data_IF_675628232760
#
_entry.id   IF_675628232760
#
_cell.length_a   1.000
_cell.length_b   1.000
_cell.length_c   1.000
_cell.angle_alpha   90.00
_cell.angle_beta   90.00
_cell.angle_gamma   90.00
#
_symmetry.space_group_name_H-M   'P 1'
#
loop_
_entity.id
_entity.type
_entity.pdbx_description
1 polymer ?
#
# COMPACT_ATOMS: atom_id res chain seq x y z
N UNK A 1 11.18 18.11 -9.34
CA UNK A 1 11.45 17.10 -9.38
C UNK A 1 12.93 16.48 -8.37
N UNK A 2 12.72 15.71 -7.82
CA UNK A 2 12.07 14.94 -7.39
C UNK A 2 10.73 15.60 -6.88
N UNK A 3 9.37 14.61 -6.80
CA UNK A 3 7.87 15.44 -6.14
C UNK A 3 8.03 15.24 -4.59
N UNK A 4 7.84 16.22 -3.71
CA UNK A 4 7.63 16.40 -2.45
C UNK A 4 6.76 15.68 -1.74
N UNK A 5 6.33 14.91 -1.26
CA UNK A 5 5.20 14.16 -0.25
C UNK A 5 3.96 15.30 0.13
N UNK A 6 4.69 16.70 0.34
CA UNK A 6 3.54 18.27 0.42
C UNK A 6 2.96 18.65 -0.75
N UNK A 7 3.73 17.85 -1.94
CA UNK A 7 3.26 18.10 -3.31
C UNK A 7 2.07 17.43 -3.80
N UNK A 8 2.01 16.15 -3.02
CA UNK A 8 1.22 15.23 -3.86
C UNK A 8 -0.54 15.26 -3.16
N UNK A 9 -1.48 15.43 -4.06
CA UNK A 9 -2.43 15.48 -3.73
C UNK A 9 -3.43 14.13 -3.69
N UNK A 10 -3.58 13.90 -2.41
CA UNK A 10 -3.99 11.91 -2.20
C UNK A 10 -5.77 12.37 -2.89
N UNK A 11 -5.84 13.30 -2.19
CA UNK A 11 -7.55 14.16 -2.16
C UNK A 11 -7.97 14.10 -3.38
N UNK A 12 -7.06 14.61 -4.68
CA UNK A 12 -7.18 15.00 -5.74
C UNK A 12 -7.33 13.39 -6.49
N UNK A 13 -6.20 12.68 -6.20
CA UNK A 13 -6.06 11.13 -6.84
C UNK A 13 -6.78 9.95 -6.84
N UNK A 14 -8.19 10.15 -5.36
CA UNK A 14 -8.82 9.83 -5.45
C UNK A 14 -10.16 10.09 -5.92
N UNK A 15 -10.46 11.44 -5.88
CA UNK A 15 -11.33 12.53 -6.78
C UNK A 15 -11.43 11.94 -8.24
N UNK A 16 -9.89 11.65 -8.63
CA UNK A 16 -9.88 11.16 -10.67
C UNK A 16 -10.25 9.92 -10.52
N UNK A 17 -9.97 9.29 -9.63
CA UNK A 17 -10.36 7.31 -9.62
C UNK A 17 -11.97 7.57 -9.68
N UNK A 18 -12.58 8.38 -8.60
CA UNK A 18 -14.10 8.22 -8.50
C UNK A 18 -15.08 8.75 -9.78
N UNK A 19 -14.32 9.61 -10.64
CA UNK A 19 -15.19 10.27 -12.11
C UNK A 19 -14.91 9.30 -13.02
N UNK A 20 -14.07 8.03 -12.55
CA UNK A 20 -14.11 7.09 -13.77
C UNK A 20 -14.44 5.75 -13.15
N UNK A 21 -16.08 5.75 -12.73
CA UNK A 21 -15.94 4.11 -12.10
C UNK A 21 -16.19 3.17 -13.39
N UNK A 22 -16.20 3.24 -14.50
CA UNK A 22 -15.70 2.40 -15.65
C UNK A 22 -14.58 1.76 -15.53
N UNK A 23 -13.47 2.54 -15.07
CA UNK A 23 -12.24 1.92 -15.18
C UNK A 23 -12.19 1.01 -13.99
N UNK A 24 -11.88 -0.52 -14.07
CA UNK A 24 -11.93 -1.39 -13.33
C UNK A 24 -10.79 -1.34 -13.10
N UNK A 25 -9.36 -1.22 -13.48
CA UNK A 25 -7.78 -0.96 -12.66
C UNK A 25 -7.80 0.84 -13.46
N UNK A 26 -6.75 1.52 -11.91
CA UNK A 26 -5.86 2.05 -12.19
C UNK A 26 -4.50 2.05 -11.97
N UNK A 27 -3.55 3.11 -12.18
CA UNK A 27 -2.49 3.27 -11.63
C UNK A 27 -2.30 4.49 -11.18
N UNK A 28 -0.59 4.64 -10.96
CA UNK A 28 0.34 5.56 -10.52
C UNK A 28 1.43 5.83 -11.40
N UNK A 29 2.15 7.21 -11.62
CA UNK A 29 3.06 7.36 -11.97
C UNK A 29 4.02 8.14 -11.11
N UNK A 30 4.71 7.52 -10.23
CA UNK A 30 5.44 8.05 -8.75
C UNK A 30 6.66 8.17 -8.86
N UNK A 31 7.09 9.78 -8.84
CA UNK A 31 8.16 10.76 -9.57
C UNK A 31 8.10 10.74 -7.68
N UNK A 32 7.89 10.73 -6.52
CA UNK A 32 8.32 11.30 -5.41
C UNK A 32 10.32 10.00 -5.26
N UNK A 33 10.41 10.68 -3.58
CA UNK A 33 11.48 9.51 -3.13
C UNK A 33 10.92 9.13 -1.95
N UNK A 34 11.81 7.43 -1.47
CA UNK A 34 11.12 6.25 -0.91
C UNK A 34 9.86 5.84 -1.41
N UNK A 35 9.55 4.73 -0.78
CA UNK A 35 8.12 3.88 -0.98
C UNK A 35 6.91 4.53 -0.22
N UNK A 36 6.76 5.39 0.33
CA UNK A 36 5.33 5.91 0.59
C UNK A 36 4.59 5.96 -0.18
N UNK A 37 4.18 6.89 -0.99
CA UNK A 37 3.47 7.12 -1.99
C UNK A 37 3.10 6.06 -2.38
N UNK A 38 4.06 4.77 -3.04
CA UNK A 38 3.21 3.59 -3.90
C UNK A 38 3.07 3.06 -3.27
N UNK A 39 3.09 2.68 -1.68
CA UNK A 39 2.29 2.42 -0.39
C UNK A 39 1.36 2.52 -0.29
N UNK A 40 0.94 3.39 -0.42
CA UNK A 40 -0.37 4.56 -0.16
C UNK A 40 -1.57 4.08 -1.04
N UNK A 41 -1.02 4.38 -2.33
CA UNK A 41 -1.90 3.69 -3.65
C UNK A 41 -2.42 2.48 -4.06
N UNK A 42 -0.89 1.59 -2.95
CA UNK A 42 -1.47 0.40 -2.61
C UNK A 42 -2.91 0.34 -2.10
N UNK A 43 -3.19 0.77 -1.37
CA UNK A 43 -4.12 0.73 -0.27
C UNK A 43 -5.15 1.22 -0.77
N UNK A 44 -5.15 2.28 -1.78
CA UNK A 44 -6.21 2.99 -2.27
C UNK A 44 -7.21 2.27 -3.74
N UNK A 45 -5.85 1.37 -3.85
CA UNK A 45 -6.30 0.05 -4.64
C UNK A 45 -6.09 0.25 -6.36
N UNK A 46 -4.74 1.14 -6.15
CA UNK A 46 -3.68 0.73 -7.63
C UNK A 46 -3.43 -0.41 -7.85
N UNK A 47 -3.54 -0.97 -9.01
CA UNK A 47 -3.12 -2.42 -9.85
C UNK A 47 -1.65 -2.71 -10.39
N UNK A 48 -1.22 -0.83 -10.60
CA UNK A 48 0.06 -0.88 -10.83
C UNK A 48 1.00 0.28 -10.18
N UNK A 49 1.66 0.53 -10.14
CA UNK A 49 3.03 1.68 -10.13
C UNK A 49 4.29 1.97 -10.96
N UNK A 50 3.99 3.01 -11.51
CA UNK A 50 5.45 2.80 -12.48
C UNK A 50 6.39 4.19 -11.64
N UNK A 51 7.74 3.59 -11.54
CA UNK A 51 8.92 4.47 -10.55
C UNK A 51 9.51 4.55 -11.49
N UNK A 52 11.04 5.53 -11.69
CA UNK A 52 12.17 5.34 -12.58
C UNK A 52 13.08 4.48 -11.54
N UNK A 53 13.72 3.47 -12.24
CA UNK A 53 14.72 2.78 -11.00
C UNK A 53 16.27 2.83 -11.50
N UNK A 54 17.20 2.60 -10.69
CA UNK A 54 18.22 2.51 -10.76
C UNK A 54 19.14 1.64 -9.51
N UNK A 55 20.10 0.79 -10.45
CA UNK A 55 20.95 -0.12 -8.97
C UNK A 55 22.23 0.91 -8.34
N UNK A 56 22.41 2.15 -8.42
CA UNK A 56 23.37 3.05 -7.91
C UNK A 56 22.74 4.56 -8.70
N UNK A 57 22.33 5.16 -7.22
CA UNK A 57 22.29 6.54 -7.94
C UNK A 57 23.35 7.38 -8.13
N UNK A 58 24.19 7.39 -7.92
CA UNK A 58 25.49 7.96 -8.10
C UNK A 58 26.00 8.01 -9.42
N UNK A 59 25.49 6.54 -10.25
CA UNK A 59 25.83 6.73 -11.49
C UNK A 59 25.34 8.06 -12.20
N UNK A 60 25.96 8.19 -13.30
CA UNK A 60 24.98 10.22 -13.61
C UNK A 60 24.49 9.75 -14.44
N UNK A 61 22.87 10.39 -14.48
CA UNK A 61 21.49 10.26 -15.38
C UNK A 61 21.23 11.14 -15.02
N UNK A 62 20.30 11.99 -15.66
CA UNK A 62 18.84 13.20 -15.35
C UNK A 62 18.03 12.22 -13.87
N UNK A 63 17.55 11.22 -13.99
CA UNK A 63 16.76 10.92 -12.91
C UNK A 63 17.77 10.02 -11.54
N UNK A 64 18.51 9.41 -11.97
CA UNK A 64 19.13 8.23 -11.50
C UNK A 64 19.51 8.82 -9.61
N UNK A 65 19.32 10.15 -9.08
CA UNK A 65 19.36 10.61 -8.04
C UNK A 65 18.03 10.17 -7.24
N UNK A 66 16.99 10.20 -8.13
CA UNK A 66 15.62 10.17 -7.29
C UNK A 66 15.19 8.94 -7.63
N UNK A 67 15.57 7.87 -8.59
CA UNK A 67 15.54 6.52 -9.20
C UNK A 67 15.67 5.27 -7.50
N UNK A 68 14.27 4.72 -7.46
CA UNK A 68 14.01 3.87 -6.98
C UNK A 68 15.03 2.19 -7.15
N UNK A 69 15.95 2.41 -5.78
CA UNK A 69 16.91 1.17 -5.51
C UNK A 69 16.58 -0.18 -5.23
N UNK A 70 17.00 -1.19 -5.54
CA UNK A 70 16.61 -3.09 -5.70
C UNK A 70 16.10 -3.10 -3.87
N UNK A 71 17.06 -2.26 -3.13
CA UNK A 71 15.61 -2.76 -1.75
C UNK A 71 14.17 -2.11 -1.39
N UNK A 72 14.19 -0.86 -2.30
CA UNK A 72 13.15 0.02 -2.16
C UNK A 72 11.79 -0.93 -3.19
N UNK A 73 12.32 -1.83 -4.47
CA UNK A 73 11.04 -2.43 -5.22
C UNK A 73 10.83 -3.45 -4.30
N UNK A 74 11.74 -4.34 -3.63
CA UNK A 74 11.60 -5.40 -2.66
C UNK A 74 11.00 -5.05 -1.39
N UNK A 75 11.20 -4.08 -0.88
CA UNK A 75 9.89 -3.50 0.15
C UNK A 75 8.12 -2.96 0.15
N UNK A 76 8.64 -2.12 -1.43
CA UNK A 76 7.16 -2.46 -2.06
C UNK A 76 6.32 -3.30 -1.88
N UNK A 77 7.26 -4.38 -2.95
CA UNK A 77 6.54 -5.76 -3.07
C UNK A 77 5.98 -6.81 -1.67
N UNK A 78 7.01 -6.48 -0.90
CA UNK A 78 6.50 -7.44 0.23
C UNK A 78 5.37 -6.68 1.39
N UNK A 79 5.30 -5.20 0.91
CA UNK A 79 4.30 -4.52 1.16
C UNK A 79 3.05 -4.86 0.58
N UNK A 80 3.19 -5.27 -0.81
CA UNK A 80 2.16 -5.74 -1.46
C UNK A 80 1.54 -7.23 -1.18
N UNK A 81 2.33 -7.64 -0.85
CA UNK A 81 2.19 -9.13 -0.58
C UNK A 81 1.53 -9.34 1.06
N UNK A 82 2.08 -8.94 1.69
CA UNK A 82 1.11 -8.22 2.96
C UNK A 82 0.05 -7.86 3.26
N UNK A 83 -0.40 -6.69 2.33
CA UNK A 83 -1.45 -6.26 2.03
C UNK A 83 -2.74 -7.08 1.34
N UNK A 84 -2.17 -7.86 0.64
CA UNK A 84 -3.34 -8.70 0.29
C UNK A 84 -3.56 -10.25 1.40
N UNK A 85 -2.76 -10.38 1.99
CA UNK A 85 -3.16 -11.12 3.24
C UNK A 85 -3.94 -10.54 3.86
N UNK A 86 -3.69 -9.37 4.76
CA UNK A 86 -4.59 -8.78 5.38
C UNK A 86 -6.08 -8.39 4.59
N UNK A 87 -6.11 -8.29 3.56
CA UNK A 87 -7.37 -7.95 2.33
C UNK A 87 -7.89 -9.20 2.52
N UNK A 88 -7.67 -10.05 2.63
CA UNK A 88 -8.37 -11.97 3.03
C UNK A 88 -9.33 -11.10 4.07
N UNK A 89 -10.80 -12.41 3.60
CA UNK A 89 -11.43 -12.97 5.22
C UNK A 89 -13.06 -11.85 4.54
N UNK A 90 -14.08 -12.33 5.88
CA UNK A 90 -15.27 -11.21 6.25
C UNK A 90 -15.18 -10.45 6.75
N UNK A 91 -15.47 -9.68 6.68
CA UNK A 91 -15.30 -8.06 7.21
C UNK A 91 -16.62 -8.44 8.72
N UNK A 92 -17.10 -9.03 8.77
CA UNK A 92 -18.06 -9.18 9.75
C UNK A 92 -18.46 -10.79 10.57
N UNK A 93 -17.35 -11.54 10.12
CA UNK A 93 -16.85 -12.52 11.10
C UNK A 93 -15.56 -12.63 11.65
N UNK A 94 -15.66 -13.24 12.83
CA UNK A 94 -14.50 -12.82 13.86
C UNK A 94 -13.20 -14.16 12.43
N UNK A 95 -12.04 -13.86 13.06
CA UNK A 95 -10.74 -14.91 12.40
C UNK A 95 -10.69 -15.90 13.73
N UNK A 96 -10.62 -17.42 12.93
CA UNK A 96 -10.52 -18.49 14.13
C UNK A 96 -9.62 -18.14 15.17
N UNK A 97 -8.49 -17.30 14.95
CA UNK A 97 -7.30 -16.85 16.03
C UNK A 97 -8.64 -16.26 17.32
N UNK A 98 -9.66 -15.01 16.82
CA UNK A 98 -10.57 -14.27 17.84
C UNK A 98 -11.19 -14.88 18.15
N UNK A 99 -11.81 -16.04 17.73
CA UNK A 99 -12.76 -16.93 17.83
C UNK A 99 -12.34 -18.26 18.96
N UNK A 100 -11.21 -18.27 18.78
CA UNK A 100 -10.42 -19.22 19.97
C UNK A 100 -9.92 -18.82 21.33
N UNK A 101 -9.61 -17.16 20.79
CA UNK A 101 -9.52 -16.49 22.23
C UNK A 101 -10.65 -16.04 23.11
N UNK A 102 -12.00 -15.96 22.29
CA UNK A 102 -13.03 -15.82 22.67
C UNK A 102 -13.11 -16.67 23.73
N UNK A 103 -13.09 -17.78 23.12
CA UNK A 103 -13.47 -19.32 24.39
C UNK A 103 -12.36 -19.18 25.59
N UNK A 104 -11.21 -18.85 25.33
CA UNK A 104 -10.32 -18.73 26.54
C UNK A 104 -10.91 -17.34 27.61
N UNK A 105 -11.32 -16.53 27.03
CA UNK A 105 -11.66 -15.19 27.88
C UNK A 105 -12.84 -14.97 28.42
N UNK A 106 -14.07 -16.03 27.80
CA UNK A 106 -15.07 -16.41 28.35
C UNK A 106 -15.10 -16.94 29.67
N UNK A 107 -14.39 -18.19 29.12
CA UNK A 107 -14.14 -19.47 30.51
C UNK A 107 -13.54 -18.67 31.89
N UNK A 108 -13.15 -17.84 31.27
CA UNK A 108 -12.18 -17.10 32.79
C UNK A 108 -12.88 -16.18 33.18
N UNK A 109 -14.09 -15.41 32.84
CA UNK A 109 -14.73 -14.52 33.61
C UNK A 109 -16.13 -15.09 33.83
N UNK A 110 -16.38 -16.01 33.12
CA UNK A 110 -17.52 -16.82 33.60
C UNK A 110 -19.14 -16.14 33.11
N UNK A 111 -19.66 -16.75 32.28
CA UNK A 111 -20.78 -15.90 31.68
C UNK A 111 -21.88 -15.76 32.94
N UNK A 112 -21.87 -14.52 33.03
CA UNK A 112 -22.76 -13.64 34.32
C UNK A 112 -24.02 -13.17 33.59
N UNK A 113 -24.40 -14.41 33.13
CA UNK A 113 -26.50 -14.08 32.35
C UNK A 113 -26.66 -14.59 33.00
#
# INVERSE_FOLDING_TARGET
>A
YPTELTSISLPRMLAIRDMMPSLSNFGISDHSLGTSMAKVAVVHGAHWIEKHFTIDRDIPGPDNRMSMLPHEIREIRSFCDDFSKMSTGNRMEPTAAETDLRKIIVGRFGDNS
#
